data_IF_433719267487
#
_entry.id   IF_433719267487
#
_cell.length_a   1.000
_cell.length_b   1.000
_cell.length_c   1.000
_cell.angle_alpha   90.00
_cell.angle_beta   90.00
_cell.angle_gamma   90.00
#
_symmetry.space_group_name_H-M   'P 1'
#
loop_
_entity.id
_entity.type
_entity.pdbx_description
1 polymer ?
#
# COMPACT_ATOMS: atom_id res chain seq x y z
N UNK A 1 -20.26 -0.01 0.72
CA UNK A 1 -18.66 0.70 1.23
C UNK A 1 -18.93 2.34 1.13
N UNK A 2 -17.75 2.66 2.15
CA UNK A 2 -18.05 4.30 2.47
C UNK A 2 -17.57 4.74 0.88
N UNK A 3 -17.90 6.18 0.27
CA UNK A 3 -17.83 6.92 -0.36
C UNK A 3 -16.40 7.32 -0.25
N UNK A 4 -15.67 8.06 -1.11
CA UNK A 4 -14.45 8.29 -0.81
C UNK A 4 -14.42 9.65 0.07
N UNK A 5 -15.53 10.44 -0.02
CA UNK A 5 -15.45 11.64 1.02
C UNK A 5 -15.20 10.90 2.30
N UNK A 6 -16.41 10.35 2.68
CA UNK A 6 -16.55 9.61 3.48
C UNK A 6 -15.33 8.90 4.64
N UNK A 7 -14.47 8.55 3.59
CA UNK A 7 -13.04 7.89 4.17
C UNK A 7 -12.52 9.00 4.45
N UNK A 8 -12.36 10.05 3.87
CA UNK A 8 -12.07 11.74 3.94
C UNK A 8 -12.28 12.38 5.60
N UNK A 9 -13.45 12.33 5.78
CA UNK A 9 -13.78 12.70 6.79
C UNK A 9 -13.46 11.71 7.78
N UNK A 10 -13.21 10.34 7.96
CA UNK A 10 -12.84 9.66 8.92
C UNK A 10 -11.07 9.95 9.03
N UNK A 11 -10.79 10.01 8.55
CA UNK A 11 -9.11 10.21 8.24
C UNK A 11 -9.00 12.06 9.03
N UNK A 12 -9.30 12.76 8.54
CA UNK A 12 -9.62 13.93 9.08
C UNK A 12 -10.35 14.21 10.41
N UNK A 13 -10.92 13.21 11.37
CA UNK A 13 -11.25 13.23 12.44
C UNK A 13 -10.02 12.34 13.50
N UNK A 14 -9.12 11.50 13.18
CA UNK A 14 -8.26 11.06 13.44
C UNK A 14 -6.97 11.89 13.25
N UNK A 15 -6.81 12.78 12.16
CA UNK A 15 -4.99 13.57 11.66
C UNK A 15 -5.98 14.99 11.51
N UNK A 16 -6.68 15.66 12.06
CA UNK A 16 -7.21 16.95 12.20
C UNK A 16 -6.29 17.99 11.66
N UNK A 17 -5.10 17.88 12.06
CA UNK A 17 -3.90 19.15 11.90
C UNK A 17 -3.13 18.89 11.07
N UNK A 18 -2.17 17.69 10.60
CA UNK A 18 -1.73 17.05 9.41
C UNK A 18 -2.10 16.74 8.64
N UNK A 19 -1.31 17.02 7.21
CA UNK A 19 -1.89 16.65 6.21
C UNK A 19 -2.77 15.66 5.43
N UNK A 20 -3.72 17.09 5.25
CA UNK A 20 -4.86 17.13 4.85
C UNK A 20 -5.40 16.44 3.64
N UNK A 21 -6.30 15.71 3.63
CA UNK A 21 -6.59 15.25 2.16
C UNK A 21 -8.15 15.66 2.18
N UNK A 22 -8.25 15.25 0.45
CA UNK A 22 -9.32 16.07 -0.25
C UNK A 22 -9.47 15.22 -1.37
N UNK A 23 -11.00 15.24 -1.48
CA UNK A 23 -11.99 14.87 -2.92
C UNK A 23 -12.06 15.58 -3.63
N UNK A 24 -10.95 15.37 -4.67
CA UNK A 24 -11.20 16.21 -5.80
C UNK A 24 -12.03 16.21 -7.13
N UNK A 25 -12.74 16.91 -7.59
CA UNK A 25 -13.96 16.95 -8.63
C UNK A 25 -13.84 15.71 -9.53
N UNK A 26 -12.35 15.02 -10.04
CA UNK A 26 -12.15 14.12 -10.47
C UNK A 26 -12.98 12.66 -9.67
N UNK A 27 -13.40 12.73 -8.29
CA UNK A 27 -13.43 11.94 -7.28
C UNK A 27 -12.12 10.87 -7.27
N UNK A 28 -11.27 11.53 -6.74
CA UNK A 28 -10.24 11.27 -6.44
C UNK A 28 -8.84 11.25 -5.33
N UNK A 29 -8.94 10.97 -4.23
CA UNK A 29 -8.51 11.36 -2.98
C UNK A 29 -6.94 11.99 -3.06
N UNK A 30 -6.95 13.44 -2.91
CA UNK A 30 -5.51 13.96 -3.32
C UNK A 30 -4.94 14.57 -1.56
N UNK A 31 -3.84 14.74 -2.08
CA UNK A 31 -2.80 15.34 -0.58
C UNK A 31 -1.74 14.99 -0.54
N UNK A 32 -1.33 15.65 0.55
CA UNK A 32 0.48 14.83 0.69
C UNK A 32 0.50 15.36 2.02
N UNK A 33 1.21 13.87 2.35
CA UNK A 33 2.27 13.83 3.91
C UNK A 33 3.59 13.78 4.36
N UNK A 34 3.78 14.42 4.93
CA UNK A 34 4.63 14.37 5.61
C UNK A 34 5.30 13.63 6.77
N UNK A 35 5.99 12.87 6.55
CA UNK A 35 6.09 11.77 7.35
C UNK A 35 7.68 11.33 7.92
N UNK A 36 7.54 10.90 9.62
CA UNK A 36 8.84 10.23 10.29
C UNK A 36 9.52 9.33 9.57
N UNK A 37 10.52 9.46 10.44
CA UNK A 37 11.30 8.20 9.79
C UNK A 37 11.22 6.97 10.83
N UNK A 38 11.28 5.43 10.53
CA UNK A 38 9.94 4.39 11.86
C UNK A 38 11.54 3.59 11.75
N UNK A 39 13.28 4.21 10.96
CA UNK A 39 13.81 2.78 10.92
C UNK A 39 14.66 2.92 12.82
N UNK A 40 14.56 4.28 13.14
CA UNK A 40 15.21 4.16 14.64
C UNK A 40 14.52 3.56 15.68
N UNK A 41 13.29 3.27 15.50
CA UNK A 41 12.32 2.58 16.07
C UNK A 41 12.26 1.13 16.25
N UNK A 42 12.58 0.83 15.17
CA UNK A 42 12.24 -0.22 14.37
C UNK A 42 13.30 -1.21 14.26
N UNK A 43 14.45 -0.80 14.19
CA UNK A 43 16.05 -0.88 13.65
C UNK A 43 15.79 -1.43 12.46
N UNK A 44 15.02 -1.83 11.89
CA UNK A 44 14.80 -2.45 10.78
C UNK A 44 14.78 -1.62 8.76
N UNK A 45 15.38 -1.52 8.19
CA UNK A 45 15.42 -0.98 6.91
C UNK A 45 14.54 -1.68 6.19
N UNK A 46 13.19 -0.32 5.48
CA UNK A 46 12.65 -0.61 4.42
C UNK A 46 11.24 -0.80 5.57
N UNK A 47 11.04 -0.59 6.82
CA UNK A 47 9.84 -0.32 7.39
C UNK A 47 9.15 0.62 7.07
N UNK A 48 7.62 0.37 7.19
CA UNK A 48 6.72 1.54 6.62
C UNK A 48 7.27 2.88 7.73
N UNK A 49 7.00 4.11 6.98
CA UNK A 49 7.02 5.32 7.60
C UNK A 49 6.07 5.36 8.82
N UNK A 50 6.78 5.86 10.29
CA UNK A 50 6.43 6.36 11.21
C UNK A 50 4.90 6.98 11.12
N UNK A 51 3.63 6.21 11.69
CA UNK A 51 2.02 6.39 11.76
C UNK A 51 1.67 6.31 10.01
N UNK A 52 2.17 5.50 8.85
CA UNK A 52 1.66 5.38 7.82
C UNK A 52 0.25 4.63 7.76
N UNK A 53 0.91 3.33 8.80
CA UNK A 53 -0.39 2.46 8.57
C UNK A 53 -1.56 3.14 9.21
N UNK A 54 -1.39 3.43 10.64
CA UNK A 54 -2.79 4.14 11.64
C UNK A 54 -3.36 5.19 10.49
N UNK A 55 -2.64 6.03 9.38
CA UNK A 55 -3.68 6.62 8.66
C UNK A 55 -4.13 5.78 6.91
N UNK A 56 -3.28 5.05 7.14
CA UNK A 56 -4.28 4.19 5.95
C UNK A 56 -5.23 3.30 6.69
N UNK A 57 -5.53 2.43 7.56
CA UNK A 57 -6.53 2.57 8.87
C UNK A 57 -7.57 3.41 8.96
N UNK A 58 -7.09 4.44 9.05
CA UNK A 58 -8.14 5.88 8.73
C UNK A 58 -9.10 5.61 7.70
N UNK A 59 -8.31 5.62 6.70
CA UNK A 59 -8.89 5.87 5.46
C UNK A 59 -9.94 4.56 4.82
N UNK A 60 -9.44 3.47 5.56
CA UNK A 60 -10.00 2.02 5.44
C UNK A 60 -10.41 1.44 6.56
N UNK A 61 -11.17 1.92 7.56
CA UNK A 61 -11.58 2.18 8.55
C UNK A 61 -12.77 0.94 9.02
N UNK A 62 -13.05 0.55 8.01
CA UNK A 62 -14.55 -0.76 7.63
C UNK A 62 -13.59 -1.80 6.92
N UNK A 63 -11.89 -2.39 6.99
CA UNK A 63 -11.82 -3.21 6.65
C UNK A 63 -10.89 -3.23 7.82
N UNK A 64 -10.80 -4.93 8.42
CA UNK A 64 -10.22 -5.28 9.06
C UNK A 64 -8.79 -5.89 8.59
N UNK A 65 -8.02 -6.21 10.07
CA UNK A 65 -6.48 -6.82 9.49
C UNK A 65 -6.79 -8.25 9.15
N UNK A 66 -7.93 -8.82 8.78
CA UNK A 66 -8.04 -9.78 8.85
C UNK A 66 -8.38 -10.08 7.13
N UNK A 67 -9.04 -8.51 6.79
CA UNK A 67 -9.44 -8.81 5.51
C UNK A 67 -8.12 -7.87 4.42
N UNK A 68 -7.28 -7.74 5.26
CA UNK A 68 -5.93 -6.84 5.02
C UNK A 68 -4.49 -7.83 4.60
N UNK A 69 -3.84 -7.60 3.59
CA UNK A 69 -2.56 -8.55 2.92
C UNK A 69 -2.06 -7.40 2.64
N UNK A 70 -0.15 -7.79 3.26
CA UNK A 70 0.64 -6.94 3.24
C UNK A 70 1.50 -7.78 1.96
N UNK A 71 1.71 -7.27 1.27
CA UNK A 71 3.29 -7.71 -0.11
C UNK A 71 4.27 -7.06 0.37
N UNK A 72 5.64 -7.58 0.26
CA UNK A 72 6.44 -6.78 0.93
C UNK A 72 6.76 -6.51 2.45
N UNK A 73 6.38 -7.63 3.03
CA UNK A 73 5.43 -6.84 4.49
C UNK A 73 6.89 -6.59 5.74
N UNK A 74 8.12 -7.22 5.28
CA UNK A 74 9.73 -6.89 5.83
C UNK A 74 9.08 -7.01 7.58
N UNK A 75 9.13 -5.74 8.46
CA UNK A 75 9.26 -6.13 9.78
C UNK A 75 7.86 -6.05 10.54
N UNK A 76 6.98 -6.43 9.25
CA UNK A 76 5.56 -6.60 10.03
C UNK A 76 5.71 -7.62 11.11
N UNK A 77 4.68 -7.45 12.01
CA UNK A 77 4.20 -8.37 13.23
C UNK A 77 3.49 -9.01 12.43
N UNK A 78 3.58 -10.39 12.20
CA UNK A 78 2.73 -11.77 11.57
C UNK A 78 1.78 -12.12 12.04
N UNK A 79 1.91 -11.61 13.64
CA UNK A 79 0.75 -12.60 14.87
C UNK A 79 -0.60 -11.22 14.03
N UNK A 80 -0.03 -10.15 13.88
CA UNK A 80 -1.03 -9.25 13.88
C UNK A 80 -1.58 -8.84 12.13
N UNK A 81 -0.68 -9.03 11.04
CA UNK A 81 -0.82 -8.79 9.77
C UNK A 81 -0.69 -9.34 9.11
N UNK A 82 -1.40 -10.12 8.09
CA UNK A 82 -1.04 -11.02 6.75
C UNK A 82 -0.43 -10.39 6.08
N UNK A 83 1.06 -11.30 6.08
CA UNK A 83 1.90 -10.61 5.17
C UNK A 83 2.59 -11.62 4.04
N UNK A 84 2.93 -11.39 2.91
CA UNK A 84 3.73 -12.20 2.21
C UNK A 84 5.35 -11.56 1.52
N UNK A 85 6.22 -12.14 1.89
CA UNK A 85 7.67 -12.00 1.55
C UNK A 85 8.06 -13.05 0.85
N UNK A 86 9.01 -12.63 -0.26
CA UNK A 86 9.74 -13.70 -0.43
C UNK A 86 10.86 -14.14 0.54
N UNK A 87 11.30 -13.10 0.91
CA UNK A 87 12.23 -13.81 2.20
C UNK A 87 11.86 -14.86 3.21
N UNK A 88 10.72 -14.56 3.45
CA UNK A 88 9.88 -16.05 4.64
C UNK A 88 9.73 -16.88 4.02
N UNK A 89 9.17 -17.10 2.36
CA UNK A 89 9.19 -18.40 1.94
C UNK A 89 9.22 -18.05 0.50
N UNK A 90 10.50 -18.77 -0.15
CA UNK A 90 10.84 -18.52 -1.72
C UNK A 90 9.52 -18.83 -2.41
N UNK A 91 8.47 -19.59 -2.66
CA UNK A 91 7.45 -19.82 -3.20
C UNK A 91 6.52 -19.06 -3.00
N UNK A 92 6.80 -18.19 -1.94
CA UNK A 92 5.15 -16.95 -1.72
C UNK A 92 6.06 -15.59 -3.04
N UNK A 93 5.97 -15.75 -3.80
CA UNK A 93 6.45 -14.82 -4.59
C UNK A 93 5.24 -14.05 -5.42
N UNK A 94 4.76 -12.56 -4.89
CA UNK A 94 4.23 -11.97 -5.51
C UNK A 94 3.65 -11.31 -6.53
N UNK A 95 4.77 -12.04 -7.49
CA UNK A 95 4.58 -12.27 -8.71
C UNK A 95 4.07 -13.66 -9.60
N UNK A 96 3.48 -14.53 -8.59
CA UNK A 96 2.53 -15.47 -8.69
C UNK A 96 1.61 -15.62 -7.62
N UNK A 97 1.31 -14.34 -7.09
CA UNK A 97 0.15 -14.43 -5.76
C UNK A 97 -1.09 -15.02 -6.02
N UNK A 98 -1.76 -15.05 -7.14
CA UNK A 98 -2.81 -16.33 -7.55
C UNK A 98 -2.91 -17.62 -7.81
N UNK A 99 -2.22 -17.79 -7.56
CA UNK A 99 -1.11 -19.89 -7.04
C UNK A 99 -1.58 -20.07 -5.97
N UNK A 100 -1.39 -18.96 -5.01
CA UNK A 100 -1.52 -19.53 -3.51
C UNK A 100 -2.20 -18.73 -2.95
N UNK A 101 -2.58 -17.52 -3.09
CA UNK A 101 -4.02 -16.37 -2.28
C UNK A 101 -5.38 -16.79 -2.96
N UNK A 102 -6.51 -17.69 -1.85
CA UNK A 102 -7.87 -17.75 -2.25
C UNK A 102 -8.31 -15.87 -2.89
N UNK A 103 -8.80 -15.54 -4.21
CA UNK A 103 -9.35 -15.18 -4.45
C UNK A 103 -10.88 -14.78 -3.70
N UNK A 104 -11.12 -13.56 -3.33
CA UNK A 104 -11.57 -12.57 -2.67
C UNK A 104 -11.79 -12.89 -0.93
N UNK A 105 -10.57 -13.71 -0.60
CA UNK A 105 -9.80 -13.80 0.44
C UNK A 105 -9.54 -12.30 1.42
N UNK A 106 -9.34 -11.64 0.82
CA UNK A 106 -8.67 -10.04 0.99
C UNK A 106 -9.45 -9.01 0.26
N UNK A 107 -9.95 -7.63 0.78
CA UNK A 107 -10.33 -6.96 0.48
C UNK A 107 -9.64 -5.46 0.34
N UNK A 108 -8.29 -5.48 1.06
CA UNK A 108 -7.21 -4.50 1.02
C UNK A 108 -5.88 -5.31 0.50
N UNK A 109 -4.91 -4.77 -0.22
CA UNK A 109 -3.66 -5.10 -0.33
C UNK A 109 -2.85 -3.94 -0.05
N UNK A 110 -1.89 -4.06 0.65
CA UNK A 110 -0.48 -3.12 0.66
C UNK A 110 0.30 -3.69 -0.30
N UNK A 111 1.18 -2.93 -0.49
CA UNK A 111 2.51 -2.94 -1.48
C UNK A 111 3.26 -1.90 -1.85
N UNK A 112 4.51 -2.50 -1.04
CA UNK A 112 5.77 -1.33 -0.97
C UNK A 112 7.18 -1.77 -1.36
N UNK A 113 6.70 -2.16 -2.37
CA UNK A 113 8.27 -3.06 -2.94
C UNK A 113 9.04 -2.26 -2.65
N UNK A 114 10.27 -2.45 -2.84
CA UNK A 114 11.92 -2.08 -3.33
C UNK A 114 11.93 -1.30 -4.52
N UNK A 115 12.17 0.03 -4.27
CA UNK A 115 12.33 0.93 -4.76
C UNK A 115 13.56 0.86 -6.16
N UNK A 116 15.16 0.14 -5.56
CA UNK A 116 15.52 0.33 -7.05
C UNK A 116 16.38 -0.73 -6.72
N UNK A 117 17.69 -0.70 -7.75
CA UNK A 117 18.46 -1.90 -7.94
C UNK A 117 19.16 -1.71 -6.16
N UNK A 118 19.78 -0.56 -5.59
CA UNK A 118 20.32 -0.45 -4.67
C UNK A 118 19.38 -0.99 -3.68
N UNK A 119 18.27 -0.61 -3.39
CA UNK A 119 17.03 -1.20 -2.65
C UNK A 119 17.05 -2.71 -2.61
N UNK A 120 17.15 -3.65 -3.63
CA UNK A 120 16.52 -4.73 -4.21
C UNK A 120 18.17 -5.11 -3.37
N UNK A 121 19.64 -5.05 -3.99
CA UNK A 121 20.99 -5.55 -3.43
C UNK A 121 20.71 -5.54 -2.16
N UNK A 122 19.98 -4.39 -1.47
CA UNK A 122 20.48 -4.41 -0.02
C UNK A 122 19.40 -5.13 0.58
N UNK A 123 18.45 -5.62 -0.11
CA UNK A 123 17.53 -6.60 0.64
C UNK A 123 17.61 -7.87 0.32
N UNK A 124 18.72 -8.75 -0.52
CA UNK A 124 18.98 -9.39 -1.48
C UNK A 124 17.71 -9.73 -2.30
N UNK A 125 16.87 -8.97 -2.51
CA UNK A 125 16.10 -9.75 -4.03
C UNK A 125 16.56 -9.19 -5.05
N UNK A 126 15.23 -10.08 -6.32
CA UNK A 126 15.23 -9.31 -7.32
C UNK A 126 14.75 -8.43 -7.47
N UNK A 127 14.73 -7.62 -8.93
CA UNK A 127 13.70 -6.17 -8.92
C UNK A 127 12.80 -6.56 -8.98
N UNK A 128 11.85 -6.01 -8.86
CA UNK A 128 9.80 -6.11 -8.76
C UNK A 128 9.09 -5.84 -10.19
N UNK A 129 8.85 -6.62 -10.60
CA UNK A 129 8.05 -6.39 -12.21
C UNK A 129 6.85 -6.02 -11.37
N UNK A 130 6.74 -4.91 -10.80
CA UNK A 130 5.28 -3.51 -10.45
C UNK A 130 4.20 -4.56 -11.66
N UNK A 131 4.34 -4.21 -12.67
CA UNK A 131 3.17 -4.41 -13.55
C UNK A 131 2.19 -5.63 -13.33
N UNK A 132 3.13 -7.03 -13.16
CA UNK A 132 2.96 -8.64 -12.72
C UNK A 132 2.17 -7.91 -11.60
N UNK A 133 3.16 -8.25 -10.60
CA UNK A 133 1.87 -7.73 -8.67
C UNK A 133 0.93 -7.30 -8.97
N UNK A 134 0.74 -6.29 -9.41
CA UNK A 134 -0.14 -5.51 -9.36
C UNK A 134 -1.67 -6.10 -10.40
N UNK A 135 -1.39 -6.85 -11.62
CA UNK A 135 -2.07 -8.09 -11.95
C UNK A 135 -2.63 -9.11 -11.09
N UNK A 136 -1.55 -9.54 -10.62
CA UNK A 136 -1.76 -10.63 -9.77
C UNK A 136 -2.56 -10.31 -8.52
N UNK A 137 -2.57 -8.99 -8.03
CA UNK A 137 -3.61 -8.39 -7.08
C UNK A 137 -4.75 -8.31 -7.61
N UNK A 138 -5.04 -8.07 -9.02
CA UNK A 138 -6.34 -8.05 -9.43
C UNK A 138 -7.10 -9.46 -9.83
N UNK A 139 -6.42 -10.33 -9.95
CA UNK A 139 -6.41 -11.63 -9.85
C UNK A 139 -7.05 -12.09 -8.71
N UNK A 140 -7.04 -11.98 -7.40
CA UNK A 140 -7.29 -12.17 -6.22
C UNK A 140 -8.04 -11.31 -5.63
N UNK A 141 -8.03 -10.02 -5.96
CA UNK A 141 -9.15 -9.21 -5.40
C UNK A 141 -11.21 -9.79 -6.33
N UNK A 142 -11.84 -9.16 -5.51
CA UNK A 142 -13.09 -9.11 -5.81
C UNK A 142 -13.23 -7.68 -6.75
N UNK A 143 -14.31 -7.29 -7.17
CA UNK A 143 -14.91 -5.91 -8.02
C UNK A 143 -15.03 -4.90 -6.46
N UNK A 144 -14.43 -3.69 -6.47
CA UNK A 144 -14.74 -2.70 -5.63
C UNK A 144 -13.62 -2.96 -4.43
N UNK A 145 -12.70 -3.54 -3.82
CA UNK A 145 -11.37 -3.97 -3.17
C UNK A 145 -10.35 -3.43 -3.80
N UNK A 146 -9.92 -3.71 -2.92
CA UNK A 146 -8.49 -2.25 -3.00
C UNK A 146 -7.15 -2.41 -3.06
N UNK A 147 -6.17 -1.84 -3.77
CA UNK A 147 -4.70 -1.89 -4.02
C UNK A 147 -3.90 -0.28 -3.05
N UNK A 148 -3.51 -1.13 -2.69
CA UNK A 148 -2.75 0.73 -1.98
C UNK A 148 -1.48 0.51 -2.68
N UNK A 149 -0.49 1.07 -3.10
CA UNK A 149 0.93 0.69 -3.90
C UNK A 149 1.63 2.21 -3.18
N UNK A 150 2.10 2.36 -2.08
CA UNK A 150 3.45 2.95 -2.00
C UNK A 150 5.20 2.91 -2.70
N UNK A 151 5.74 3.74 -3.53
CA UNK A 151 6.79 3.62 -4.40
C UNK A 151 7.11 5.11 -5.38
N UNK A 152 7.99 5.05 -5.50
CA UNK A 152 8.48 6.07 -5.93
C UNK A 152 8.02 6.15 -7.67
N UNK A 153 7.46 5.19 -8.55
CA UNK A 153 7.20 5.32 -9.31
C UNK A 153 5.37 3.88 -9.86
N UNK A 154 4.80 4.76 -10.27
CA UNK A 154 3.41 3.83 -10.61
C UNK A 154 3.21 2.40 -11.34
N UNK A 155 3.60 2.06 -11.12
CA UNK A 155 2.81 0.77 -11.70
C UNK A 155 1.95 1.01 -12.99
N UNK A 156 1.77 0.38 -14.26
CA UNK A 156 1.16 0.14 -15.48
C UNK A 156 0.05 -0.49 -14.97
N UNK A 157 -0.83 -0.43 -14.69
CA UNK A 157 -2.79 -0.81 -15.09
C UNK A 157 -3.58 -0.58 -16.70
N UNK A 158 -4.35 -2.02 -16.05
CA UNK A 158 -5.29 -1.87 -17.23
C UNK A 158 -6.48 -0.85 -16.46
N UNK A 159 -6.73 -0.17 -17.22
CA UNK A 159 -8.48 0.90 -16.95
C UNK A 159 -9.38 -0.18 -16.70
N UNK A 160 -9.93 -1.21 -17.72
CA UNK A 160 -10.53 -2.25 -17.44
C UNK A 160 -10.81 -2.74 -15.61
N UNK A 161 -9.51 -3.30 -15.63
CA UNK A 161 -9.41 -3.82 -14.31
C UNK A 161 -9.10 -3.60 -13.13
N UNK A 162 -8.52 -1.98 -13.16
CA UNK A 162 -8.13 -1.28 -11.99
C UNK A 162 -8.27 0.81 -12.43
N UNK A 163 -9.26 1.35 -11.29
CA UNK A 163 -9.13 2.42 -11.49
C UNK A 163 -8.43 3.12 -9.89
N UNK A 164 -7.73 4.27 -10.49
CA UNK A 164 -6.97 4.67 -9.39
C UNK A 164 -7.64 5.95 -8.97
N UNK A 165 -8.12 5.43 -7.50
CA UNK A 165 -9.11 6.20 -6.75
C UNK A 165 -8.46 7.24 -5.75
N UNK A 166 -7.36 7.11 -5.75
CA UNK A 166 -6.19 8.19 -4.77
C UNK A 166 -4.54 8.18 -5.27
N UNK A 167 -4.12 9.60 -5.11
CA UNK A 167 -2.91 9.89 -5.13
C UNK A 167 -2.39 10.85 -4.07
N UNK A 168 -1.51 10.08 -3.23
CA UNK A 168 -0.83 10.95 -2.17
C UNK A 168 0.47 10.90 -2.00
N UNK A 169 0.79 12.36 -2.28
CA UNK A 169 2.44 12.70 -2.11
C UNK A 169 2.90 12.25 -0.55
N UNK A 170 4.13 11.24 -0.70
CA UNK A 170 4.68 11.48 1.04
C UNK A 170 5.80 11.35 0.63
N UNK A 171 6.70 12.45 1.48
CA UNK A 171 7.87 13.00 1.59
C UNK A 171 8.64 12.38 3.14
N UNK A 172 9.46 12.13 3.32
CA UNK A 172 10.20 11.46 4.54
C UNK A 172 10.72 12.71 5.31
N UNK A 173 10.71 13.14 6.46
CA UNK A 173 11.39 14.45 7.26
C UNK A 173 12.70 14.01 6.77
N UNK A 174 13.36 13.06 7.11
CA UNK A 174 14.45 12.58 7.19
C UNK A 174 15.60 12.25 5.81
N UNK A 175 15.18 12.30 4.81
CA UNK A 175 15.65 12.26 3.77
C UNK A 175 15.35 12.87 2.14
N UNK A 176 14.21 13.20 2.67
CA UNK A 176 13.64 14.11 2.04
C UNK A 176 13.29 13.54 0.49
N UNK A 177 13.10 12.14 0.22
CA UNK A 177 12.70 11.51 -1.05
C UNK A 177 11.21 11.28 -1.19
N UNK A 178 10.49 11.79 -1.82
CA UNK A 178 9.28 12.04 -2.48
C UNK A 178 9.14 10.60 -2.69
N UNK A 179 7.74 10.18 -2.61
CA UNK A 179 6.83 8.98 -3.09
C UNK A 179 5.32 9.30 -2.74
N UNK A 180 4.99 8.22 -3.96
CA UNK A 180 3.32 8.46 -3.96
C UNK A 180 2.73 7.13 -3.75
N UNK A 181 1.56 7.24 -2.76
CA UNK A 181 0.90 6.27 -2.50
C UNK A 181 -0.56 6.30 -3.03
N UNK A 182 -0.38 5.47 -4.39
CA UNK A 182 -1.43 5.24 -5.44
C UNK A 182 -2.44 4.35 -4.70
N UNK A 183 -3.77 4.58 -4.89
CA UNK A 183 -5.32 3.84 -4.59
C UNK A 183 -5.96 3.25 -5.48
N UNK A 184 -5.76 2.00 -5.79
CA UNK A 184 -6.11 1.57 -6.60
C UNK A 184 -7.62 0.72 -6.28
N UNK A 185 -8.58 0.99 -6.92
CA UNK A 185 -9.32 0.25 -6.78
C UNK A 185 -10.48 -1.11 -7.94
N UNK A 186 -10.49 -2.37 -7.75
CA UNK A 186 -10.79 -2.77 -8.39
C UNK A 186 -12.16 -2.77 -9.42
N UNK A 187 -12.26 -2.87 -10.76
CA UNK A 187 -12.94 -2.72 -11.63
C UNK A 187 -14.08 -4.07 -11.48
#
# INVERSE_FOLDING_TARGET
MPSLQERVNNYEKTFPKYSKLYVSPRNVIEGIWVMGNNYKTSGYYGAYPHGYLKRMESLFYDISNNETLHLFGGSLDKTKYNTIDIKDNEDHDAHNLSNFVEKGKYKLIYADPPYSIEDCLHYGTPMVNRNKVLKECGKILNQGDYVVWLDQVLPMYKKTEMKPIGYIGMVKSTNHRFRVITIFQKQ
#
